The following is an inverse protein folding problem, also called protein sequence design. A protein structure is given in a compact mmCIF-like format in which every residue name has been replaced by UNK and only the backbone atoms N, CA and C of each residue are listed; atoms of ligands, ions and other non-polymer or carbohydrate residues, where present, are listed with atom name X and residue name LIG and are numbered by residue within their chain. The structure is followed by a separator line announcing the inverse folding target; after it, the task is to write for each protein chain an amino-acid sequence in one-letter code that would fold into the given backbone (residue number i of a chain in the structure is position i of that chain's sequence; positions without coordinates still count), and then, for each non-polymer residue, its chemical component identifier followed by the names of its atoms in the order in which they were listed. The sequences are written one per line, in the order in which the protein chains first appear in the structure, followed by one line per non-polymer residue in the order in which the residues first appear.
data_IF_884730682173
#
_entry.id   IF_884730682173
#
_cell.length_a   1.000
_cell.length_b   1.000
_cell.length_c   1.000
_cell.angle_alpha   90.00
_cell.angle_beta   90.00
_cell.angle_gamma   90.00
#
_symmetry.space_group_name_H-M   'P 1'
#
loop_
_entity.id
_entity.type
_entity.pdbx_description
1 polymer ?
#
# COMPACT_ATOMS: atom_id res chain seq x y z
N UNK A 1 -13.31 14.22 -0.37
CA UNK A 1 -13.49 14.71 1.02
C UNK A 1 -13.94 15.28 1.59
N UNK A 2 -14.13 15.88 2.57
CA UNK A 2 -14.64 16.60 3.77
C UNK A 2 -14.28 18.21 3.33
N UNK A 3 -13.02 18.43 2.28
CA UNK A 3 -12.84 19.87 2.16
C UNK A 3 -14.03 19.79 0.74
N UNK A 4 -14.13 18.85 -0.01
CA UNK A 4 -15.09 18.84 -1.27
C UNK A 4 -16.60 19.09 -0.79
N UNK A 5 -16.56 18.11 0.47
CA UNK A 5 -17.99 18.76 1.16
C UNK A 5 -18.32 19.79 1.58
N UNK A 6 -17.85 20.77 1.94
CA UNK A 6 -17.88 21.87 2.27
C UNK A 6 -17.78 21.51 4.27
N UNK A 7 -17.19 21.05 4.85
CA UNK A 7 -17.16 20.54 6.02
C UNK A 7 -16.36 21.90 7.13
N UNK A 8 -17.29 22.10 7.90
CA UNK A 8 -16.86 23.41 8.45
C UNK A 8 -15.06 23.08 9.33
N UNK A 9 -14.13 23.79 9.19
CA UNK A 9 -12.91 23.38 9.75
C UNK A 9 -11.81 22.17 9.30
N UNK A 10 -12.55 22.23 7.85
CA UNK A 10 -11.39 20.74 7.21
C UNK A 10 -10.47 21.39 6.60
N UNK A 11 -10.38 22.87 6.09
CA UNK A 11 -9.78 22.97 5.37
C UNK A 11 -8.02 23.40 6.23
N UNK A 12 -8.45 23.96 7.28
CA UNK A 12 -7.37 24.14 8.18
C UNK A 12 -6.12 22.93 8.36
N UNK A 13 -6.61 21.75 7.96
CA UNK A 13 -6.11 20.55 8.15
C UNK A 13 -5.91 19.97 6.65
N UNK A 14 -5.88 20.94 5.72
CA UNK A 14 -5.46 20.20 4.39
C UNK A 14 -4.27 20.79 3.94
N UNK A 15 -3.68 19.18 3.67
CA UNK A 15 -2.31 19.19 2.90
C UNK A 15 -2.38 19.15 1.47
N UNK A 16 -2.26 20.53 0.78
CA UNK A 16 -2.06 20.85 -0.43
C UNK A 16 -0.85 20.84 -1.28
N UNK A 17 -0.94 20.36 -2.46
CA UNK A 17 0.16 20.17 -3.49
C UNK A 17 0.20 21.25 -4.15
N UNK A 18 -0.85 22.44 -4.03
CA UNK A 18 -0.51 23.32 -4.67
C UNK A 18 0.72 24.51 -4.90
N UNK A 19 1.54 24.27 -5.92
CA UNK A 19 2.43 25.31 -6.03
C UNK A 19 3.59 24.27 -5.47
N UNK A 20 3.87 23.51 -5.46
CA UNK A 20 4.54 22.30 -4.66
C UNK A 20 5.56 21.42 -5.51
N UNK A 21 6.80 21.40 -5.55
CA UNK A 21 7.33 19.92 -6.40
C UNK A 21 6.95 18.93 -5.27
N UNK A 22 6.03 17.49 -6.00
CA UNK A 22 5.68 16.57 -4.91
C UNK A 22 6.47 15.14 -5.84
N UNK A 23 6.92 14.38 -4.47
CA UNK A 23 7.40 13.38 -4.83
C UNK A 23 6.38 12.30 -4.01
N UNK A 24 6.10 11.12 -4.71
CA UNK A 24 4.93 10.41 -4.84
C UNK A 24 5.67 8.95 -4.76
N UNK A 25 6.15 8.29 -3.54
CA UNK A 25 7.12 6.85 -3.35
C UNK A 25 6.00 6.17 -2.92
N UNK A 26 6.27 5.01 -3.98
CA UNK A 26 5.07 4.10 -4.51
C UNK A 26 4.31 3.55 -5.87
N UNK A 27 3.98 2.79 -6.89
CA UNK A 27 3.68 2.94 -8.29
C UNK A 27 2.70 1.99 -8.23
N UNK A 28 1.44 1.52 -6.78
CA UNK A 28 0.42 0.65 -6.74
C UNK A 28 -0.28 2.18 -7.05
N UNK A 29 -2.07 1.49 -7.01
CA UNK A 29 -3.09 2.37 -6.80
C UNK A 29 -3.55 3.71 -5.66
N UNK A 30 -2.95 3.80 -4.75
CA UNK A 30 -2.56 4.53 -3.50
C UNK A 30 -1.67 5.79 -4.49
N UNK A 31 -0.45 5.32 -4.99
CA UNK A 31 0.38 6.07 -5.73
C UNK A 31 -0.02 7.26 -6.99
N UNK A 32 -1.14 6.34 -7.78
CA UNK A 32 -1.74 6.55 -9.20
C UNK A 32 -3.17 7.97 -8.61
N UNK A 33 -3.59 7.38 -7.25
CA UNK A 33 -4.35 8.23 -6.73
C UNK A 33 -3.68 9.79 -5.85
N UNK A 34 -2.89 9.50 -5.59
CA UNK A 34 -1.21 10.74 -4.77
C UNK A 34 -1.15 11.43 -6.04
N UNK A 35 -1.08 10.96 -7.04
CA UNK A 35 -0.10 11.75 -8.25
C UNK A 35 -1.86 12.49 -9.27
N UNK A 36 -3.19 11.94 -8.92
CA UNK A 36 -3.77 12.49 -9.83
C UNK A 36 -4.23 13.62 -8.70
N UNK A 37 -4.47 13.82 -7.70
CA UNK A 37 -4.64 14.60 -6.63
C UNK A 37 -3.76 15.93 -6.11
N UNK A 38 -2.53 15.36 -6.39
CA UNK A 38 -1.42 16.67 -6.30
C UNK A 38 -1.49 17.11 -8.17
N UNK A 39 -1.70 16.32 -9.07
CA UNK A 39 -1.80 16.96 -10.62
C UNK A 39 -2.93 18.04 -10.11
N UNK A 40 -4.14 17.49 -9.78
CA UNK A 40 -5.22 18.61 -10.13
C UNK A 40 -5.17 19.79 -8.62
N UNK A 41 -4.54 19.28 -7.61
CA UNK A 41 -3.78 20.39 -6.46
C UNK A 41 -3.39 21.65 -6.97
N UNK A 42 -2.87 21.39 -8.58
CA UNK A 42 -1.99 22.45 -9.04
C UNK A 42 -0.60 22.23 -8.99
N UNK A 43 0.09 21.05 -8.58
CA UNK A 43 1.42 21.00 -7.98
C UNK A 43 2.48 21.74 -9.15
N UNK A 44 3.37 21.79 -8.92
CA UNK A 44 4.85 22.54 -9.95
C UNK A 44 4.91 20.91 -10.68
N UNK A 45 5.11 20.39 -10.16
CA UNK A 45 6.14 18.82 -10.62
C UNK A 45 5.22 17.68 -9.82
N UNK A 46 4.97 16.85 -10.27
CA UNK A 46 4.70 15.30 -9.46
C UNK A 46 6.04 14.53 -9.86
N UNK A 47 6.35 13.62 -9.44
CA UNK A 47 7.89 12.66 -9.23
C UNK A 47 7.14 11.70 -9.11
N UNK A 48 7.02 10.08 -9.76
CA UNK A 48 6.85 9.31 -8.56
C UNK A 48 7.96 8.02 -9.12
N UNK A 49 8.12 7.31 -8.05
CA UNK A 49 9.34 6.91 -7.16
C UNK A 49 8.75 5.48 -7.28
N UNK A 50 9.71 4.43 -7.69
CA UNK A 50 9.49 2.66 -7.47
C UNK A 50 11.01 2.15 -7.68
N UNK A 51 10.66 1.65 -6.62
CA UNK A 51 11.85 0.53 -5.94
C UNK A 51 12.11 -0.51 -7.00
N UNK A 52 10.97 -1.49 -7.71
CA UNK A 52 11.29 -2.06 -8.17
C UNK A 52 11.66 -1.50 -9.86
N UNK A 53 12.25 -2.55 -11.05
CA UNK A 53 12.32 -2.30 -11.76
C UNK A 53 11.38 -1.77 -13.03
N UNK A 54 11.28 -1.22 -14.06
CA UNK A 54 10.47 -0.98 -14.76
C UNK A 54 9.45 -2.35 -15.50
N UNK A 55 8.39 -2.44 -15.21
CA UNK A 55 7.38 -3.68 -15.73
C UNK A 55 8.16 -3.05 -17.37
N UNK A 56 7.77 -4.55 -18.30
CA UNK A 56 7.97 -5.13 -19.42
C UNK A 56 6.41 -3.97 -19.90
N UNK A 57 6.69 -3.87 -21.42
CA UNK A 57 5.13 -3.11 -22.31
C UNK A 57 4.27 -4.42 -22.20
N UNK A 58 5.03 -5.98 -22.48
CA UNK A 58 4.19 -7.22 -22.67
C UNK A 58 3.75 -7.57 -21.95
N UNK A 59 2.88 -8.36 -21.38
CA UNK A 59 3.12 -9.95 -20.88
C UNK A 59 3.74 -11.08 -21.27
N UNK A 60 4.51 -11.29 -20.55
CA UNK A 60 5.09 -12.52 -20.63
C UNK A 60 4.23 -13.83 -19.95
N UNK A 61 3.18 -14.27 -20.69
CA UNK A 61 2.20 -15.67 -20.70
C UNK A 61 2.99 -16.31 -19.84
N UNK A 62 4.06 -16.65 -20.37
CA UNK A 62 5.00 -18.12 -19.49
C UNK A 62 5.43 -17.69 -17.89
N UNK A 63 5.10 -16.35 -17.66
CA UNK A 63 6.09 -16.11 -16.64
C UNK A 63 4.39 -15.84 -15.07
N UNK A 64 3.40 -15.56 -15.93
CA UNK A 64 2.59 -14.87 -15.00
C UNK A 64 1.07 -15.93 -14.66
N UNK A 65 1.47 -16.91 -15.38
CA UNK A 65 -0.04 -18.05 -15.10
C UNK A 65 0.71 -18.67 -13.35
N UNK A 66 -0.17 -18.81 -12.61
CA UNK A 66 -1.48 -17.96 -12.07
C UNK A 66 -1.23 -16.70 -11.55
N UNK A 67 -0.21 -16.31 -11.42
CA UNK A 67 -0.45 -14.87 -10.71
C UNK A 67 -0.41 -13.54 -11.91
N UNK A 68 -0.80 -12.42 -11.29
CA UNK A 68 -1.59 -11.47 -11.74
C UNK A 68 0.04 -11.16 -13.18
N UNK A 69 -0.37 -10.59 -14.15
CA UNK A 69 0.34 -10.31 -15.13
C UNK A 69 1.61 -9.05 -14.59
N UNK A 70 2.64 -9.81 -14.67
CA UNK A 70 4.13 -7.90 -14.47
C UNK A 70 3.84 -7.58 -15.93
N UNK A 71 3.05 -6.35 -16.12
CA UNK A 71 3.48 -5.49 -17.15
C UNK A 71 3.03 -4.17 -17.06
N UNK A 72 3.64 -3.22 -17.34
CA UNK A 72 3.63 -1.72 -17.98
C UNK A 72 2.14 -1.34 -17.55
N UNK A 73 1.40 -0.88 -16.16
CA UNK A 73 -0.18 0.01 -16.40
C UNK A 73 0.28 1.32 -16.36
N UNK A 74 -0.52 2.25 -16.98
CA UNK A 74 -0.41 3.40 -16.68
C UNK A 74 -2.02 3.89 -16.61
N UNK A 75 -2.55 4.68 -15.15
CA UNK A 75 -3.73 5.18 -14.85
C UNK A 75 -3.85 6.35 -15.45
N UNK A 76 -5.32 6.74 -16.02
CA UNK A 76 -5.66 7.84 -16.24
C UNK A 76 -4.79 9.18 -15.33
N UNK A 77 -4.88 9.30 -14.59
CA UNK A 77 -4.45 9.60 -13.08
C UNK A 77 -2.87 9.91 -13.65
N UNK A 78 -1.89 9.12 -13.95
CA UNK A 78 -0.66 9.00 -14.34
C UNK A 78 -0.52 10.28 -15.92
N UNK A 79 -1.57 9.82 -16.55
CA UNK A 79 -1.61 10.36 -17.65
C UNK A 79 -1.65 11.64 -17.51
N UNK A 80 -2.45 12.48 -16.19
CA UNK A 80 -2.63 14.17 -16.22
C UNK A 80 -1.47 14.61 -16.03
N UNK A 81 0.00 13.86 -16.01
CA UNK A 81 1.24 14.20 -15.81
C UNK A 81 1.56 14.31 -14.65
N UNK A 82 2.73 12.99 -14.74
CA UNK A 82 4.12 13.06 -13.96
C UNK A 82 4.99 12.03 -14.18
N UNK A 83 6.69 12.60 -13.48
CA UNK A 83 7.06 11.94 -14.36
C UNK A 83 7.53 10.49 -13.26
N UNK A 84 7.56 9.43 -13.87
CA UNK A 84 7.96 8.36 -13.75
C UNK A 84 9.29 7.72 -13.30
N UNK A 85 9.91 6.98 -12.30
CA UNK A 85 11.08 6.52 -12.14
C UNK A 85 11.31 5.23 -11.49
N UNK A 86 12.32 4.15 -12.03
CA UNK A 86 11.95 2.83 -11.50
C UNK A 86 13.69 2.60 -11.06
N UNK A 87 13.48 1.68 -10.27
CA UNK A 87 14.66 1.28 -9.38
C UNK A 87 15.63 2.45 -9.02
N UNK A 88 14.70 3.11 -8.07
CA UNK A 88 15.14 3.91 -7.14
C UNK A 88 14.70 4.04 -5.53
N UNK A 89 15.75 3.97 -4.95
CA UNK A 89 15.52 3.92 -3.35
C UNK A 89 15.19 5.15 -2.76
N UNK A 90 14.67 5.81 -1.89
CA UNK A 90 15.12 6.93 -0.60
C UNK A 90 15.82 6.38 0.08
N UNK A 91 16.89 7.57 0.03
CA UNK A 91 17.91 7.51 1.42
C UNK A 91 17.16 7.95 2.28
N UNK A 92 17.03 9.30 2.28
CA UNK A 92 16.79 10.62 3.16
C UNK A 92 15.86 11.11 2.80
N UNK A 93 15.13 12.10 3.81
CA UNK A 93 14.28 13.43 3.66
C UNK A 93 15.30 14.51 3.87
N UNK A 94 15.39 15.44 3.42
CA UNK A 94 16.51 16.73 3.80
C UNK A 94 15.21 18.30 4.05
N UNK A 95 14.94 18.68 4.79
CA UNK A 95 14.50 20.17 5.66
C UNK A 95 15.34 20.87 5.81
N UNK A 96 14.73 22.32 5.96
CA UNK A 96 15.11 23.68 6.07
C UNK A 96 15.46 23.61 8.16
N UNK A 97 15.47 24.90 8.60
CA UNK A 97 15.65 24.96 9.74
C UNK A 97 14.45 25.24 10.29
N UNK A 98 13.36 25.46 9.66
CA UNK A 98 12.25 25.19 10.40
C UNK A 98 11.46 23.96 10.37
N UNK A 99 11.81 22.68 9.66
CA UNK A 99 11.18 21.34 9.62
C UNK A 99 10.59 21.33 8.55
N UNK A 100 10.58 22.12 7.34
CA UNK A 100 9.82 22.04 5.81
C UNK A 100 10.97 21.25 5.35
N UNK A 101 10.39 20.30 4.55
CA UNK A 101 11.03 19.55 3.53
C UNK A 101 11.35 20.29 2.60
N UNK A 102 12.97 19.82 1.65
CA UNK A 102 13.19 20.58 0.87
C UNK A 102 13.73 19.60 -0.28
N UNK A 103 13.97 18.56 0.28
CA UNK A 103 14.62 18.00 -0.62
C UNK A 103 14.08 16.21 -0.45
N UNK A 104 14.29 15.26 -1.70
CA UNK A 104 14.61 13.74 -1.13
C UNK A 104 15.82 13.30 -1.90
N UNK A 105 16.49 12.49 -1.13
CA UNK A 105 18.05 12.15 -1.48
C UNK A 105 17.77 10.79 -2.00
N UNK A 106 18.26 10.27 -3.20
CA UNK A 106 18.04 8.67 -3.65
C UNK A 106 18.82 8.36 -4.53
N UNK A 107 18.77 6.96 -5.09
CA UNK A 107 20.14 6.56 -5.14
C UNK A 107 19.36 5.52 -6.48
N UNK A 108 19.79 4.90 -7.06
CA UNK A 108 19.67 4.08 -7.99
C UNK A 108 20.27 2.78 -7.20
N UNK A 109 19.07 1.47 -7.45
CA UNK A 109 19.09 0.42 -7.39
C UNK A 109 18.99 -0.96 -8.44
N UNK A 110 19.57 -2.07 -8.18
CA UNK A 110 19.72 -3.35 -8.88
C UNK A 110 19.11 -4.24 -8.61
N UNK A 111 18.41 -5.04 -9.02
CA UNK A 111 17.60 -6.32 -8.28
C UNK A 111 18.76 -8.01 -9.72
N UNK A 112 19.35 -8.41 -8.52
CA UNK A 112 20.13 -9.65 -9.01
C UNK A 112 19.44 -10.80 -7.92
N UNK A 113 19.60 -11.93 -8.45
CA UNK A 113 19.53 -13.19 -7.50
C UNK A 113 20.60 -13.45 -7.14
N UNK A 114 20.55 -13.74 -5.88
CA UNK A 114 21.69 -14.59 -5.15
C UNK A 114 22.02 -16.17 -5.94
N UNK A 115 22.97 -16.73 -5.18
CA UNK A 115 22.96 -18.09 -4.97
C UNK A 115 22.09 -18.75 -5.04
N UNK A 116 21.15 -18.68 -4.24
CA UNK A 116 20.07 -19.59 -3.89
C UNK A 116 18.71 -19.05 -4.43
N UNK A 117 18.68 -18.13 -5.57
CA UNK A 117 17.72 -17.57 -6.35
C UNK A 117 16.63 -16.65 -5.96
N UNK A 118 17.14 -15.96 -4.53
CA UNK A 118 16.55 -15.28 -3.88
C UNK A 118 16.60 -13.66 -4.79
N UNK A 119 16.04 -13.17 -4.92
CA UNK A 119 15.98 -11.42 -5.75
C UNK A 119 16.32 -10.47 -4.48
N UNK A 120 17.81 -9.88 -4.80
CA UNK A 120 18.50 -9.16 -3.67
C UNK A 120 18.95 -7.61 -4.26
N UNK A 121 18.75 -6.70 -3.77
CA UNK A 121 18.65 -4.99 -4.25
C UNK A 121 20.11 -5.12 -3.82
N UNK A 122 20.79 -4.00 -4.23
CA UNK A 122 21.93 -3.41 -4.17
C UNK A 122 22.14 -2.15 -4.86
N UNK A 123 22.70 -0.84 -3.81
CA UNK A 123 23.07 -0.22 -4.96
C UNK A 123 23.72 0.41 -5.75
N UNK A 124 23.60 1.29 -7.10
CA UNK A 124 24.46 1.39 -7.84
C UNK A 124 25.40 2.20 -7.21
N UNK A 125 26.74 1.88 -7.03
CA UNK A 125 27.97 3.33 -6.63
C UNK A 125 27.60 4.44 -7.65
N UNK A 126 28.24 5.66 -6.91
CA UNK A 126 27.84 6.64 -7.38
C UNK A 126 26.44 7.05 -8.09
N UNK A 127 25.49 6.98 -8.00
CA UNK A 127 24.42 6.94 -8.59
C UNK A 127 23.24 7.77 -8.10
N UNK A 128 24.04 8.40 -6.59
CA UNK A 128 23.19 9.22 -5.43
C UNK A 128 22.92 10.43 -6.03
N UNK A 129 21.89 11.20 -6.37
CA UNK A 129 20.93 12.13 -6.68
C UNK A 129 20.05 12.77 -5.70
N UNK A 130 19.69 14.33 -6.04
CA UNK A 130 18.78 14.81 -4.95
C UNK A 130 17.26 15.27 -5.99
N UNK A 131 16.09 14.85 -5.23
CA UNK A 131 15.00 15.67 -5.56
C UNK A 131 14.24 16.63 -5.29
N UNK A 132 14.21 18.08 -5.94
CA UNK A 132 13.34 19.06 -4.90
C UNK A 132 11.98 18.55 -4.57
N UNK A 133 11.71 18.77 -3.52
CA UNK A 133 10.18 18.31 -3.08
C UNK A 133 10.07 19.32 -1.37
N UNK A 134 8.65 19.39 -1.71
CA UNK A 134 8.11 20.24 -0.56
C UNK A 134 6.66 19.61 0.01
N UNK A 135 6.88 18.30 -0.71
CA UNK A 135 5.30 17.48 -0.44
C UNK A 135 5.95 16.05 -0.86
N UNK A 136 6.34 14.82 0.36
CA UNK A 136 6.22 13.68 -0.45
C UNK A 136 4.81 12.60 0.27
N UNK A 137 4.70 12.47 -0.96
CA UNK A 137 3.40 11.32 -0.07
C UNK A 137 3.66 9.56 -0.35
N UNK A 138 3.67 9.11 0.80
CA UNK A 138 4.24 7.52 1.35
C UNK A 138 3.36 6.74 0.76
N UNK A 139 3.02 5.77 -0.62
CA UNK A 139 2.26 4.85 -1.11
C UNK A 139 3.08 3.11 -1.35
N UNK A 140 3.37 3.18 -0.37
CA UNK A 140 4.38 1.93 -0.32
C UNK A 140 3.10 0.60 0.29
N UNK A 141 2.34 0.94 0.68
CA UNK A 141 1.32 -0.15 1.21
C UNK A 141 1.02 0.26 2.19
N UNK A 142 0.67 -1.41 3.18
CA UNK A 142 0.33 -0.89 4.54
C UNK A 142 1.23 -2.18 5.35
N UNK A 143 1.26 -1.96 6.95
CA UNK A 143 2.45 -2.91 7.76
C UNK A 143 1.46 -3.83 7.84
N UNK A 144 0.47 -3.39 9.30
CA UNK A 144 -0.21 -4.23 9.58
C UNK A 144 -1.64 -3.43 9.67
N UNK A 145 -2.54 -4.06 10.63
CA UNK A 145 -4.03 -2.92 10.87
C UNK A 145 -2.99 -2.02 12.08
N UNK A 146 -4.03 -0.93 12.78
CA UNK A 146 -4.00 -0.53 14.17
C UNK A 146 -4.00 -1.16 15.04
N UNK A 147 -3.02 -1.19 16.41
CA UNK A 147 -3.26 -2.29 17.13
C UNK A 147 -3.95 -1.42 17.99
N UNK A 148 -3.97 -0.08 18.56
CA UNK A 148 -4.16 0.96 19.46
C UNK A 148 -5.43 1.16 19.10
N UNK A 149 -6.55 0.78 20.57
CA UNK A 149 -7.68 0.72 20.76
C UNK A 149 -8.59 -0.46 20.52
N UNK A 150 -9.50 -0.56 19.24
CA UNK A 150 -10.04 -2.11 18.84
C UNK A 150 -9.51 -3.41 19.48
N UNK A 151 -8.39 -3.32 18.78
CA UNK A 151 -7.32 -4.68 18.79
C UNK A 151 -6.98 -4.92 20.31
N UNK A 152 -6.09 -4.29 20.99
CA UNK A 152 -5.95 -4.18 22.56
C UNK A 152 -7.24 -4.07 23.36
N UNK A 153 -8.38 -3.86 23.08
CA UNK A 153 -9.42 -3.66 24.07
C UNK A 153 -9.74 -5.22 23.98
N UNK A 154 -10.17 -5.59 22.63
CA UNK A 154 -10.67 -7.34 22.64
C UNK A 154 -9.50 -7.96 22.84
N UNK A 155 -8.08 -7.92 23.44
CA UNK A 155 -7.04 -8.93 23.48
C UNK A 155 -6.77 -9.76 22.34
N UNK A 156 -7.15 -9.82 21.34
CA UNK A 156 -7.09 -10.85 20.50
C UNK A 156 -5.36 -11.25 19.97
N UNK A 157 -5.36 -11.99 19.90
CA UNK A 157 -3.71 -12.56 19.08
C UNK A 157 -3.62 -12.38 18.01
N UNK A 158 -2.06 -11.93 17.69
CA UNK A 158 -1.34 -11.29 16.67
C UNK A 158 -0.63 -12.16 16.03
N UNK A 159 -0.52 -12.49 14.54
CA UNK A 159 0.34 -13.10 14.24
C UNK A 159 1.55 -12.21 13.84
N UNK A 160 3.65 -12.82 13.29
CA UNK A 160 4.06 -12.41 13.48
C UNK A 160 4.19 -10.96 12.59
N UNK A 161 3.33 -10.88 11.84
CA UNK A 161 3.38 -9.84 10.75
C UNK A 161 2.54 -8.64 11.67
N UNK A 162 1.77 -8.52 12.44
CA UNK A 162 1.13 -7.79 13.60
C UNK A 162 -0.62 -7.85 13.04
N UNK A 163 -1.14 -8.88 12.04
CA UNK A 163 -2.07 -8.90 11.96
C UNK A 163 -2.61 -9.83 12.49
N UNK A 164 -4.24 -9.98 12.63
CA UNK A 164 -5.01 -10.62 13.72
C UNK A 164 -5.01 -12.30 13.65
N UNK A 165 -4.98 -12.86 14.39
CA UNK A 165 -4.54 -13.93 13.73
C UNK A 165 -6.02 -15.08 13.76
N UNK A 166 -5.72 -15.78 12.80
CA UNK A 166 -7.43 -16.71 12.74
C UNK A 166 -7.22 -17.47 11.15
N UNK A 167 -7.85 -18.68 11.70
CA UNK A 167 -7.43 -19.66 10.48
C UNK A 167 -8.31 -19.61 9.44
N UNK A 168 -8.16 -20.21 8.21
CA UNK A 168 -9.31 -20.07 7.25
C UNK A 168 -9.99 -21.17 6.71
N UNK A 169 -9.04 -22.23 7.97
CA UNK A 169 -9.46 -23.54 7.87
C UNK A 169 -10.02 -24.48 9.37
N UNK A 170 -10.67 -25.75 8.85
CA UNK A 170 -11.41 -26.40 10.34
C UNK A 170 -12.69 -25.94 10.76
N UNK A 171 -12.95 -26.15 12.01
CA UNK A 171 -14.34 -25.82 12.48
C UNK A 171 -13.89 -24.50 13.20
N UNK A 172 -12.87 -24.28 13.67
CA UNK A 172 -12.56 -22.61 14.25
C UNK A 172 -12.32 -21.88 13.22
N UNK A 173 -12.21 -21.81 11.69
CA UNK A 173 -12.27 -21.46 11.10
C UNK A 173 -13.04 -19.59 10.76
N UNK A 174 -11.62 -18.70 10.70
CA UNK A 174 -12.21 -16.99 10.95
C UNK A 174 -12.32 -16.46 12.37
N UNK A 175 -12.12 -17.49 13.06
CA UNK A 175 -12.11 -17.11 15.04
C UNK A 175 -10.94 -16.25 15.40
N UNK A 176 -10.71 -15.68 16.11
CA UNK A 176 -9.46 -14.91 16.88
C UNK A 176 -9.42 -15.98 18.43
N UNK A 177 -8.31 -15.41 18.86
CA UNK A 177 -8.14 -15.85 20.03
C UNK A 177 -9.32 -15.51 21.39
N UNK A 178 -10.01 -14.99 20.98
CA UNK A 178 -11.54 -14.43 21.95
C UNK A 178 -12.58 -15.00 21.37
N UNK A 179 -13.39 -15.81 22.30
CA UNK A 179 -14.33 -16.07 21.93
C UNK A 179 -15.51 -15.19 21.19
N UNK A 180 -16.22 -15.43 20.36
CA UNK A 180 -16.98 -14.81 19.78
C UNK A 180 -16.45 -13.45 18.74
N UNK A 181 -15.30 -13.91 18.92
CA UNK A 181 -14.84 -12.35 17.86
C UNK A 181 -14.11 -13.32 16.95
N UNK A 182 -14.40 -12.85 15.51
CA UNK A 182 -13.82 -12.98 14.29
C UNK A 182 -13.32 -12.02 12.68
N UNK A 183 -12.36 -12.75 12.43
CA UNK A 183 -11.23 -11.90 12.06
C UNK A 183 -11.34 -12.44 10.19
N UNK A 184 -11.45 -11.63 9.21
CA UNK A 184 -11.43 -11.31 7.86
C UNK A 184 -10.95 -10.58 7.23
N UNK A 185 -10.47 -11.01 5.81
CA UNK A 185 -9.70 -9.82 5.01
C UNK A 185 -8.34 -9.43 5.60
N UNK A 186 -7.99 -7.86 4.54
CA UNK A 186 -7.43 -7.30 4.95
C UNK A 186 -6.16 -7.77 6.73
N UNK A 187 -7.75 -7.34 7.99
CA UNK A 187 -7.36 -7.46 9.31
C UNK A 187 -6.21 -8.96 9.48
N UNK A 188 -6.52 -10.06 9.14
CA UNK A 188 -6.20 -11.24 9.31
C UNK A 188 -5.45 -11.42 7.99
N UNK A 189 -5.15 -11.25 6.97
CA UNK A 189 -4.65 -11.91 5.71
C UNK A 189 -3.15 -10.73 5.48
N UNK A 190 -3.36 -9.26 5.95
CA UNK A 190 -2.46 -8.29 5.82
C UNK A 190 -3.44 -8.04 4.52
N UNK A 191 -2.57 -6.84 4.00
CA UNK A 191 -3.13 -6.03 2.94
C UNK A 191 -3.70 -6.53 1.66
N UNK A 192 -4.66 -6.86 0.99
CA UNK A 192 -4.71 -7.97 -0.42
C UNK A 192 -5.44 -6.90 -1.17
N UNK A 193 -5.78 -8.31 -2.09
CA UNK A 193 -7.19 -7.99 -2.91
C UNK A 193 -8.34 -7.52 -2.36
N UNK A 194 -8.91 -6.85 -3.19
CA UNK A 194 -10.52 -6.48 -3.22
C UNK A 194 -11.37 -8.07 -3.00
N UNK A 195 -10.82 -8.77 -4.08
CA UNK A 195 -11.79 -10.39 -4.72
C UNK A 195 -11.30 -11.43 -3.11
N UNK A 196 -10.20 -11.16 -2.21
CA UNK A 196 -9.71 -11.38 -1.24
C UNK A 196 -10.44 -11.17 -0.03
N UNK A 197 -11.08 -10.10 0.34
CA UNK A 197 -11.73 -9.57 1.45
C UNK A 197 -13.22 -9.96 1.30
N UNK A 198 -13.83 -10.22 -0.09
CA UNK A 198 -15.09 -10.79 -0.52
C UNK A 198 -15.11 -11.97 -0.22
N UNK A 199 -14.20 -12.92 -0.63
CA UNK A 199 -13.86 -14.22 -0.35
C UNK A 199 -14.23 -14.55 1.27
N UNK A 200 -13.26 -14.26 2.00
CA UNK A 200 -12.94 -14.44 3.01
C UNK A 200 -14.11 -13.57 4.20
N UNK A 201 -14.82 -12.17 3.70
CA UNK A 201 -15.90 -12.19 4.16
C UNK A 201 -17.22 -12.77 4.30
N UNK A 202 -17.13 -13.57 3.12
CA UNK A 202 -18.27 -14.71 2.52
C UNK A 202 -18.46 -16.35 3.48
N UNK A 203 -16.88 -16.59 3.66
CA UNK A 203 -16.64 -17.53 4.07
C UNK A 203 -16.64 -17.68 5.64
N UNK A 204 -16.20 -16.14 6.63
CA UNK A 204 -16.34 -15.82 7.88
C UNK A 204 -18.09 -15.43 8.43
N UNK A 205 -18.47 -15.24 7.34
CA UNK A 205 -20.07 -15.01 8.01
C UNK A 205 -21.30 -16.51 7.99
N UNK A 206 -20.49 -17.49 7.37
CA UNK A 206 -20.49 -18.60 7.07
C UNK A 206 -20.06 -19.03 8.88
N UNK A 207 -19.34 -19.22 9.06
CA UNK A 207 -18.26 -19.64 10.14
C UNK A 207 -19.20 -18.74 11.51
N UNK A 208 -19.42 -17.67 11.21
CA UNK A 208 -20.26 -17.00 12.37
C UNK A 208 -21.81 -17.63 12.50
N UNK A 209 -22.76 -17.48 11.09
CA UNK A 209 -23.45 -18.40 11.36
C UNK A 209 -22.97 -19.94 11.82
N UNK A 210 -22.66 -20.79 11.65
CA UNK A 210 -22.17 -22.06 12.11
C UNK A 210 -22.26 -22.11 13.85
N UNK A 211 -21.16 -20.99 13.99
CA UNK A 211 -20.82 -20.80 15.76
C UNK A 211 -22.39 -20.27 16.41
N UNK A 212 -22.87 -19.10 16.00
CA UNK A 212 -24.57 -19.53 16.35
C UNK A 212 -25.58 -19.93 16.15
N UNK A 213 -25.36 -20.75 15.14
CA UNK A 213 -26.47 -22.04 14.87
C UNK A 213 -26.07 -23.35 15.14
N UNK A 214 -25.13 -23.74 15.24
CA UNK A 214 -24.11 -24.89 15.59
C UNK A 214 -24.21 -25.92 14.09
N UNK A 215 -25.54 -25.31 12.67
CA UNK A 215 -24.76 -25.35 11.43
C UNK A 215 -24.81 -24.44 10.22
N UNK A 216 -24.29 -24.31 9.43
CA UNK A 216 -24.53 -23.13 8.18
C UNK A 216 -25.13 -24.23 7.02
N UNK A 217 -26.19 -23.23 6.22
CA UNK A 217 -27.09 -23.68 4.60
C UNK A 217 -25.88 -22.50 3.90
N UNK A 218 -25.09 -21.61 4.41
CA UNK A 218 -24.75 -20.56 3.61
C UNK A 218 -23.23 -21.32 3.01
N UNK A 219 -22.82 -20.99 1.28
CA UNK A 219 -21.87 -21.77 0.35
C UNK A 219 -20.92 -21.52 1.02
N UNK A 220 -19.62 -22.05 0.79
CA UNK A 220 -18.28 -22.17 1.52
C UNK A 220 -17.62 -21.07 0.16
#
# INVERSE_FOLDING_TARGET
SKVVQKVAGAEEHLISAAGKHVVVIGGGDTGSDCIGTSTRHGAKSVTQLEILPRPPEEVDKGLTWPDWPNKMRTSTSQEEGCERMWSVATKKFAGDEQGNLKSVHCVKVEWNKDDAGNWVMSEVEGSEFELKAELVTLAMGFVHPVHEGMLEQLGVDLDARGNVNGSTEGETAYHTSVDGVFAAGDMRRGQSLVVWAIREGRQCARAVDQYLMGSSGLPR
#
